data_IF_712919806012
#
_entry.id   IF_712919806012
#
_cell.length_a   1.000
_cell.length_b   1.000
_cell.length_c   1.000
_cell.angle_alpha   90.00
_cell.angle_beta   90.00
_cell.angle_gamma   90.00
#
_symmetry.space_group_name_H-M   'P 1'
#
loop_
_entity.id
_entity.type
_entity.pdbx_description
1 polymer ?
#
# COMPACT_ATOMS: atom_id res chain seq x y z
N UNK A 1 17.44 19.67 -14.27
CA UNK A 1 16.52 19.15 -13.99
C UNK A 1 15.61 19.35 -14.04
N UNK A 2 14.58 17.99 -14.34
CA UNK A 2 13.13 18.47 -15.13
C UNK A 2 12.14 18.71 -13.29
N UNK A 3 11.98 20.16 -13.08
CA UNK A 3 10.84 20.17 -12.07
C UNK A 3 9.66 19.61 -11.96
N UNK A 4 9.56 18.89 -11.38
CA UNK A 4 7.87 18.02 -11.18
C UNK A 4 6.99 18.89 -10.50
N UNK A 5 7.55 19.87 -9.31
CA UNK A 5 6.51 20.57 -8.65
C UNK A 5 7.67 22.04 -8.82
N UNK A 6 6.30 23.13 -9.02
CA UNK A 6 6.71 24.79 -9.56
C UNK A 6 6.68 24.94 -8.20
N UNK A 7 7.25 26.12 -8.00
CA UNK A 7 7.48 26.87 -7.11
C UNK A 7 6.02 27.43 -6.05
N UNK A 8 4.93 27.59 -7.15
CA UNK A 8 3.77 27.60 -6.93
C UNK A 8 3.00 26.95 -5.86
N UNK A 9 3.44 25.56 -6.71
CA UNK A 9 2.85 24.23 -5.36
C UNK A 9 3.90 24.04 -4.70
N UNK A 10 4.87 24.34 -4.65
CA UNK A 10 5.59 24.33 -2.79
C UNK A 10 4.93 25.39 -2.35
N UNK A 11 5.03 26.76 -2.51
CA UNK A 11 4.28 27.73 -1.70
C UNK A 11 2.41 27.26 -1.49
N UNK A 12 2.31 26.49 -1.89
CA UNK A 12 0.56 25.83 -1.34
C UNK A 12 1.25 24.64 -0.63
N UNK A 13 1.70 23.75 -0.83
CA UNK A 13 2.21 22.99 0.39
C UNK A 13 2.49 23.11 1.24
N UNK A 14 3.46 24.27 1.54
CA UNK A 14 3.95 24.83 3.11
C UNK A 14 2.49 25.49 3.67
N UNK A 15 1.76 26.07 2.15
CA UNK A 15 0.33 26.66 3.06
C UNK A 15 -0.52 25.90 4.04
N UNK A 16 -0.97 24.78 3.11
CA UNK A 16 -2.04 23.48 3.12
C UNK A 16 -1.92 22.49 3.92
N UNK A 17 -0.33 22.44 3.56
CA UNK A 17 -0.08 21.09 4.22
C UNK A 17 -0.57 19.64 3.28
N UNK A 18 -0.72 20.26 1.92
CA UNK A 18 -0.68 19.02 1.12
C UNK A 18 -0.90 19.61 -0.30
N UNK A 19 -0.63 19.08 -1.78
CA UNK A 19 -0.57 19.68 -3.08
C UNK A 19 -1.33 18.22 -3.77
N UNK A 20 -1.53 18.56 -4.64
CA UNK A 20 -2.90 17.75 -5.86
C UNK A 20 -1.72 17.40 -6.86
N UNK A 21 -0.89 16.33 -6.66
CA UNK A 21 -0.25 15.92 -7.87
C UNK A 21 -0.85 15.74 -9.15
N UNK A 22 -1.96 15.81 -9.46
CA UNK A 22 -2.69 15.50 -10.97
C UNK A 22 -2.48 13.64 -11.16
N UNK A 23 -2.31 13.22 -12.32
CA UNK A 23 -2.50 11.97 -13.19
C UNK A 23 -1.12 11.47 -12.77
N UNK A 24 -0.12 10.66 -11.85
CA UNK A 24 0.85 10.00 -11.82
C UNK A 24 1.24 8.64 -12.37
N UNK A 25 0.66 8.08 -12.67
CA UNK A 25 -0.18 6.35 -13.06
C UNK A 25 -0.66 6.22 -14.70
N UNK A 26 -0.32 5.42 -15.99
CA UNK A 26 -0.95 5.14 -16.33
C UNK A 26 -2.17 3.95 -15.81
N UNK A 27 -3.40 4.00 -16.14
CA UNK A 27 -4.12 2.84 -16.23
C UNK A 27 -3.75 1.38 -15.99
N UNK A 28 -2.34 1.37 -17.06
CA UNK A 28 -1.72 0.36 -16.70
C UNK A 28 -1.15 0.26 -15.58
N UNK A 29 0.01 0.68 -14.96
CA UNK A 29 0.40 0.84 -13.97
C UNK A 29 -0.17 0.75 -12.78
N UNK A 30 -1.54 1.40 -12.59
CA UNK A 30 -1.90 1.14 -11.44
C UNK A 30 -2.92 0.05 -11.55
N UNK A 31 -3.22 -0.71 -12.61
CA UNK A 31 -3.75 -1.98 -12.84
C UNK A 31 -2.60 -2.96 -12.25
N UNK A 32 -1.59 -2.71 -12.57
CA UNK A 32 -0.25 -3.54 -11.92
C UNK A 32 -0.44 -3.61 -10.58
N UNK A 33 0.18 -2.44 -10.00
CA UNK A 33 0.21 -2.80 -8.28
C UNK A 33 -1.35 -2.58 -7.45
N UNK A 34 -2.54 -3.18 -8.26
CA UNK A 34 -3.40 -3.61 -7.70
C UNK A 34 -3.80 -5.37 -7.58
N UNK A 35 -3.03 -5.46 -8.89
CA UNK A 35 -2.76 -6.70 -9.11
C UNK A 35 -1.88 -7.47 -8.08
N UNK A 36 -0.51 -6.94 -8.39
CA UNK A 36 0.52 -7.22 -7.02
C UNK A 36 -0.37 -7.93 -5.93
N UNK A 37 -0.66 -6.73 -5.33
CA UNK A 37 -0.97 -6.54 -4.17
C UNK A 37 -1.82 -7.34 -3.33
N UNK A 38 -3.21 -7.59 -4.49
CA UNK A 38 -3.79 -8.84 -4.65
C UNK A 38 -3.59 -10.16 -4.48
N UNK A 39 -2.17 -10.47 -5.16
CA UNK A 39 -1.47 -11.63 -5.46
C UNK A 39 -0.99 -11.96 -3.94
N UNK A 40 -0.26 -10.51 -3.71
CA UNK A 40 0.33 -10.94 -1.83
C UNK A 40 -0.84 -11.12 -0.91
N UNK A 41 -1.46 -10.26 -1.18
CA UNK A 41 -2.93 -10.95 -0.10
C UNK A 41 -3.41 -12.36 -0.20
N UNK A 42 -3.74 -12.81 -1.50
CA UNK A 42 -4.33 -14.14 -1.52
C UNK A 42 -2.76 -15.36 -1.49
N UNK A 43 -1.44 -14.85 -0.78
CA UNK A 43 -0.51 -16.02 -1.52
C UNK A 43 -0.12 -16.72 -2.51
N UNK A 44 -0.32 -15.69 -3.67
CA UNK A 44 -0.03 -16.53 -5.13
C UNK A 44 1.20 -15.64 -5.56
N UNK A 45 1.93 -14.47 -4.44
CA UNK A 45 3.17 -13.62 -5.16
C UNK A 45 3.76 -14.54 -4.40
N UNK A 46 5.10 -14.93 -5.12
CA UNK A 46 6.36 -15.13 -5.41
C UNK A 46 7.08 -14.05 -4.43
N UNK A 47 7.11 -14.29 -2.58
CA UNK A 47 7.68 -13.08 -1.74
C UNK A 47 7.82 -14.06 -0.59
N UNK A 48 9.09 -13.10 0.34
CA UNK A 48 8.71 -13.95 1.49
C UNK A 48 8.71 -13.27 2.80
N UNK A 49 7.19 -14.01 2.94
CA UNK A 49 6.27 -13.63 3.93
C UNK A 49 6.72 -13.44 4.75
N UNK A 50 7.62 -14.09 5.13
CA UNK A 50 8.72 -14.38 7.01
C UNK A 50 8.95 -12.71 7.09
N UNK A 51 9.28 -11.99 6.23
CA UNK A 51 9.66 -10.53 5.96
C UNK A 51 8.66 -9.54 6.37
N UNK A 52 7.53 -9.66 6.23
CA UNK A 52 6.25 -8.69 5.78
C UNK A 52 5.25 -9.20 7.12
N UNK A 53 5.43 -7.87 7.49
CA UNK A 53 4.26 -7.57 8.93
C UNK A 53 2.95 -7.45 8.47
N UNK A 54 2.22 -8.53 8.70
CA UNK A 54 0.65 -8.33 7.89
C UNK A 54 -0.15 -8.42 9.07
N UNK A 55 -1.41 -7.77 8.95
CA UNK A 55 -2.45 -7.88 9.87
C UNK A 55 -3.74 -8.27 8.83
N UNK A 56 -4.68 -9.10 9.05
CA UNK A 56 -6.37 -9.07 8.71
C UNK A 56 -7.11 -7.88 9.23
N UNK A 57 -8.06 -7.37 8.84
CA UNK A 57 -9.14 -6.41 9.25
C UNK A 57 -9.85 -7.62 10.03
N UNK A 58 -11.03 -6.57 10.97
CA UNK A 58 -11.95 -6.65 11.83
C UNK A 58 -12.84 -7.24 10.64
N UNK A 59 -13.87 -8.57 10.82
CA UNK A 59 -15.06 -8.88 10.33
C UNK A 59 -16.34 -7.59 10.99
N UNK A 60 -16.09 -7.43 11.93
CA UNK A 60 -17.41 -6.44 12.51
C UNK A 60 -16.96 -5.11 12.25
N UNK A 61 -15.92 -4.55 11.56
CA UNK A 61 -15.76 -3.38 11.51
C UNK A 61 -15.03 -2.24 12.56
N UNK A 62 -14.49 -2.86 13.88
CA UNK A 62 -14.17 -2.31 15.11
C UNK A 62 -12.59 -2.37 14.97
N UNK A 63 -12.17 -1.68 15.54
CA UNK A 63 -10.69 -1.82 15.43
C UNK A 63 -10.40 -2.61 16.32
N UNK A 64 -10.90 -2.82 17.37
CA UNK A 64 -10.21 -3.67 18.39
C UNK A 64 -10.18 -4.94 18.58
N UNK A 65 -11.42 -5.29 17.28
CA UNK A 65 -11.65 -7.25 16.48
C UNK A 65 -10.44 -6.93 15.74
N UNK A 66 -9.63 -6.21 14.59
CA UNK A 66 -8.72 -6.61 14.26
C UNK A 66 -7.83 -7.23 14.63
N UNK A 67 -7.33 -8.35 13.71
CA UNK A 67 -6.25 -9.69 13.76
C UNK A 67 -5.17 -9.19 14.52
N UNK A 68 -4.15 -9.74 14.55
CA UNK A 68 -2.58 -9.40 16.00
C UNK A 68 -1.57 -8.98 14.48
N UNK A 69 -1.13 -7.75 14.94
CA UNK A 69 -0.28 -7.81 13.37
C UNK A 69 0.88 -8.47 13.51
N UNK A 70 1.59 -9.26 12.78
CA UNK A 70 2.94 -10.20 12.66
C UNK A 70 3.24 -10.31 11.48
N UNK A 71 4.46 -11.18 11.74
CA UNK A 71 4.29 -11.34 10.57
C UNK A 71 4.50 -12.84 9.52
N UNK A 72 4.67 -12.72 8.62
CA UNK A 72 3.69 -14.33 7.77
C UNK A 72 2.88 -13.48 7.04
N UNK A 73 2.24 -14.33 6.68
CA UNK A 73 0.89 -14.46 5.97
C UNK A 73 -0.14 -15.13 6.37
N UNK A 74 -1.46 -14.71 6.24
CA UNK A 74 -2.52 -14.97 7.73
C UNK A 74 -3.64 -15.22 6.86
N UNK A 75 -3.60 -15.68 5.76
CA UNK A 75 -4.26 -16.60 4.85
C UNK A 75 -5.12 -15.89 3.61
N UNK A 76 -5.21 -16.92 2.34
CA UNK A 76 -5.73 -15.71 1.34
C UNK A 76 -6.66 -15.09 1.77
N UNK A 77 -6.90 -14.25 1.37
CA UNK A 77 -8.11 -13.13 1.83
C UNK A 77 -7.79 -11.62 0.75
N UNK A 78 -8.49 -10.92 0.96
CA UNK A 78 -8.30 -9.37 0.81
C UNK A 78 -8.34 -8.82 1.85
N UNK A 79 -8.95 -9.21 2.97
CA UNK A 79 -9.64 -8.52 4.04
C UNK A 79 -7.94 -8.29 5.27
N UNK A 80 -6.99 -7.41 4.73
CA UNK A 80 -5.82 -6.98 4.92
C UNK A 80 -5.77 -5.74 5.18
N UNK A 81 -5.77 -5.22 6.51
CA UNK A 81 -5.92 -3.92 6.46
C UNK A 81 -4.56 -3.38 6.73
N UNK A 82 -3.45 -4.03 6.93
CA UNK A 82 -1.74 -3.50 7.25
C UNK A 82 -1.48 -4.55 6.35
N UNK A 83 -0.02 -4.33 5.24
CA UNK A 83 1.09 -4.75 5.48
C UNK A 83 1.68 -3.82 5.51
N UNK A 84 3.01 -3.90 5.74
CA UNK A 84 4.53 -3.64 6.02
C UNK A 84 5.73 -4.25 5.52
N UNK A 85 6.23 -3.60 5.20
CA UNK A 85 8.02 -4.01 4.62
C UNK A 85 8.12 -4.28 3.24
N UNK A 86 7.02 -3.87 2.16
CA UNK A 86 6.74 -3.88 1.08
C UNK A 86 8.33 -3.43 -0.21
N UNK A 87 9.09 -2.60 0.84
CA UNK A 87 10.30 -2.67 0.14
C UNK A 87 11.00 -4.09 -0.42
N UNK A 88 10.55 -4.73 0.42
CA UNK A 88 11.16 -6.20 0.01
C UNK A 88 10.80 -6.87 -1.52
N UNK A 89 9.44 -6.22 -1.49
CA UNK A 89 9.05 -6.59 -3.01
C UNK A 89 9.24 -5.94 -4.14
N UNK A 90 10.07 -6.72 -5.02
CA UNK A 90 10.96 -6.07 -6.25
C UNK A 90 10.54 -5.31 -7.44
N UNK A 91 8.78 -5.43 -7.02
CA UNK A 91 7.86 -4.46 -7.78
C UNK A 91 7.90 -3.13 -7.64
#
# INVERSE_FOLDING_TARGET
MNRIISDAQWAQYDRDGYLRLGRLLTGADLAALQQRINDIMLGKAAVNYDRMLMQLDSDSGKYEDAGVQSRGHKGATLNYRKIQDLEFDPL
#
